data_IF_223795503104
#
_entry.id   IF_223795503104
#
_cell.length_a   1.000
_cell.length_b   1.000
_cell.length_c   1.000
_cell.angle_alpha   90.00
_cell.angle_beta   90.00
_cell.angle_gamma   90.00
#
_symmetry.space_group_name_H-M   'P 1'
#
loop_
_entity.id
_entity.type
_entity.pdbx_description
1 polymer ?
#
# COMPACT_ATOMS: atom_id res chain seq x y z
N UNK A 1 -18.49 -5.91 18.65
CA UNK A 1 -19.16 -5.13 19.46
C UNK A 1 -18.73 -4.06 19.44
N UNK A 2 -19.97 -3.07 20.02
CA UNK A 2 -19.93 -1.83 19.87
C UNK A 2 -18.93 -1.26 20.76
N UNK A 3 -18.23 0.01 21.17
CA UNK A 3 -17.56 0.31 21.91
C UNK A 3 -18.50 0.25 23.46
N UNK A 4 -19.58 0.69 23.70
CA UNK A 4 -21.04 1.25 24.70
C UNK A 4 -21.38 -0.43 25.48
N UNK A 5 -20.92 -1.88 24.88
CA UNK A 5 -21.61 -2.76 24.88
C UNK A 5 -19.78 -3.29 25.99
N UNK A 6 -18.37 -2.86 25.23
CA UNK A 6 -17.73 -3.26 26.09
C UNK A 6 -17.76 -2.80 27.17
N UNK A 7 -17.69 -0.87 27.25
CA UNK A 7 -17.51 -0.24 28.39
C UNK A 7 -18.50 -0.48 29.74
N UNK A 8 -20.18 -1.40 29.11
CA UNK A 8 -21.12 -1.89 30.10
C UNK A 8 -20.73 -3.18 30.65
N UNK A 9 -19.90 -4.08 29.64
CA UNK A 9 -19.60 -5.36 30.39
C UNK A 9 -18.32 -5.20 30.91
N UNK A 10 -17.10 -4.37 30.89
CA UNK A 10 -16.05 -4.44 31.86
C UNK A 10 -16.38 -3.55 33.07
N UNK A 11 -17.25 -2.95 33.13
CA UNK A 11 -17.60 -2.05 34.07
C UNK A 11 -18.49 -3.07 35.29
N UNK A 12 -19.02 -4.14 34.53
CA UNK A 12 -19.70 -5.32 35.59
C UNK A 12 -19.04 -6.59 36.00
N UNK A 13 -17.89 -6.84 35.00
CA UNK A 13 -16.87 -7.56 35.43
C UNK A 13 -15.80 -7.36 36.72
N UNK A 14 -15.76 -5.61 36.72
CA UNK A 14 -15.18 -5.11 37.98
C UNK A 14 -15.67 -4.78 39.09
N UNK A 15 -17.03 -4.76 39.05
CA UNK A 15 -18.17 -4.78 39.94
C UNK A 15 -17.89 -5.93 40.65
N UNK A 16 -18.27 -7.67 39.83
CA UNK A 16 -18.17 -8.77 40.10
C UNK A 16 -16.89 -8.59 41.42
N UNK A 17 -15.36 -8.57 40.43
CA UNK A 17 -14.46 -8.56 41.12
C UNK A 17 -14.45 -7.87 42.33
N UNK A 18 -14.67 -6.93 42.15
CA UNK A 18 -14.84 -6.03 44.02
C UNK A 18 -15.30 -6.57 44.63
N UNK A 19 -17.06 -6.91 44.52
CA UNK A 19 -17.75 -7.80 45.60
C UNK A 19 -16.69 -8.64 45.77
N UNK A 20 -16.56 -10.17 45.04
CA UNK A 20 -15.68 -11.23 45.78
C UNK A 20 -14.34 -11.34 45.97
N UNK A 21 -13.69 -10.02 46.06
CA UNK A 21 -12.39 -9.93 46.48
C UNK A 21 -12.83 -9.40 48.23
N UNK A 22 -13.75 -8.59 48.50
CA UNK A 22 -14.15 -8.30 49.26
C UNK A 22 -15.11 -9.53 50.35
N UNK A 23 -15.70 -10.31 49.49
CA UNK A 23 -16.38 -11.69 50.59
C UNK A 23 -14.54 -12.53 50.74
N UNK A 24 -14.18 -12.52 50.05
CA UNK A 24 -13.12 -13.61 50.27
C UNK A 24 -11.83 -12.89 51.33
N UNK A 25 -11.99 -11.75 51.12
CA UNK A 25 -11.44 -10.89 52.42
C UNK A 25 -12.27 -10.79 54.21
N UNK A 26 -13.23 -11.31 53.83
CA UNK A 26 -14.19 -11.08 54.98
C UNK A 26 -14.27 -12.62 55.60
N UNK A 27 -14.31 -13.87 54.42
CA UNK A 27 -14.25 -15.13 54.85
C UNK A 27 -12.93 -15.12 55.77
N UNK A 28 -11.32 -14.91 55.27
CA UNK A 28 -9.95 -15.08 55.08
C UNK A 28 -9.89 -14.51 57.03
N UNK A 29 -10.71 -13.40 56.89
CA UNK A 29 -10.61 -12.77 58.21
C UNK A 29 -11.57 -13.38 59.57
N UNK A 30 -12.71 -14.03 59.02
CA UNK A 30 -13.45 -14.68 59.72
C UNK A 30 -12.46 -16.15 60.37
N UNK A 31 -12.23 -16.93 59.26
CA UNK A 31 -11.55 -17.89 60.02
C UNK A 31 -9.99 -17.66 60.86
N UNK A 32 -9.19 -16.63 60.90
CA UNK A 32 -8.54 -16.14 61.85
C UNK A 32 -9.04 -15.45 62.94
N UNK A 33 -10.64 -15.04 63.10
CA UNK A 33 -10.84 -14.75 64.49
C UNK A 33 -11.14 -16.45 65.04
N UNK A 34 -11.68 -17.60 64.31
CA UNK A 34 -11.78 -19.28 64.68
C UNK A 34 -10.38 -19.80 65.08
N UNK A 35 -9.10 -18.69 65.27
CA UNK A 35 -8.11 -19.50 65.32
C UNK A 35 -7.47 -18.62 66.99
N UNK A 36 -8.45 -17.93 67.15
CA UNK A 36 -7.58 -16.95 68.47
C UNK A 36 -8.38 -17.87 69.82
N UNK A 37 -9.05 -18.40 70.19
CA UNK A 37 -9.43 -19.76 71.63
C UNK A 37 -8.08 -20.42 71.39
N UNK A 38 -7.42 -21.00 70.19
CA UNK A 38 -6.23 -21.91 69.92
C UNK A 38 -4.90 -21.31 70.73
N UNK A 39 -4.89 -19.76 70.08
CA UNK A 39 -3.43 -19.19 71.15
C UNK A 39 -4.23 -18.58 72.58
N UNK A 40 -5.59 -18.79 72.59
CA UNK A 40 -5.49 -17.86 74.36
C UNK A 40 -5.75 -19.29 75.31
N UNK A 41 -5.72 -20.48 75.04
CA UNK A 41 -5.76 -21.55 75.67
C UNK A 41 -4.79 -22.11 76.67
N UNK A 42 -4.56 -21.65 77.93
CA UNK A 42 -3.21 -21.91 78.18
C UNK A 42 -2.93 -23.30 78.53
N UNK A 43 -4.16 -24.03 78.40
CA UNK A 43 -2.92 -25.72 77.96
C UNK A 43 -2.58 -25.69 76.56
N UNK A 44 -2.24 -25.07 75.51
CA UNK A 44 -1.76 -24.87 74.37
C UNK A 44 -0.45 -24.25 74.11
N UNK A 45 0.40 -24.25 75.20
CA UNK A 45 1.83 -24.00 74.97
C UNK A 45 2.20 -24.82 73.13
N UNK A 46 2.49 -23.62 72.64
CA UNK A 46 3.41 -24.39 71.34
C UNK A 46 4.55 -24.28 72.11
N UNK A 47 4.92 -25.84 72.83
CA UNK A 47 5.78 -26.23 72.82
C UNK A 47 6.59 -27.19 71.93
N UNK A 48 7.17 -27.06 71.08
CA UNK A 48 8.05 -27.59 69.54
C UNK A 48 8.94 -28.97 70.34
N UNK A 49 8.83 -29.16 71.59
CA UNK A 49 9.26 -30.19 72.30
C UNK A 49 8.59 -31.05 72.87
N UNK A 50 7.07 -30.93 73.43
CA UNK A 50 6.37 -32.07 74.45
C UNK A 50 6.02 -32.97 74.43
N UNK A 51 6.32 -33.65 74.84
CA UNK A 51 5.61 -35.37 75.02
C UNK A 51 4.45 -34.97 75.41
N UNK A 52 3.13 -35.27 74.88
CA UNK A 52 1.75 -35.12 75.01
C UNK A 52 1.77 -36.85 75.86
N UNK A 53 1.24 -35.98 77.04
CA UNK A 53 0.75 -36.97 77.96
C UNK A 53 -0.32 -37.74 77.55
N UNK A 54 -1.48 -36.91 76.58
CA UNK A 54 -2.80 -36.81 76.77
C UNK A 54 -3.10 -37.03 75.21
N UNK A 55 -2.67 -37.76 74.52
CA UNK A 55 -3.21 -37.97 73.37
C UNK A 55 -4.62 -37.12 72.71
N UNK A 56 -5.89 -37.59 73.64
CA UNK A 56 -7.24 -37.25 73.60
C UNK A 56 -7.38 -35.81 73.27
N UNK A 57 -6.47 -34.89 73.58
CA UNK A 57 -6.15 -33.24 73.69
C UNK A 57 -6.11 -32.89 72.40
N UNK A 58 -4.87 -33.76 71.72
CA UNK A 58 -4.57 -33.69 70.71
C UNK A 58 -5.91 -33.77 69.65
N UNK A 59 -6.63 -34.85 69.37
CA UNK A 59 -7.04 -35.32 68.63
C UNK A 59 -8.50 -34.46 68.90
N UNK A 60 -8.90 -34.14 69.62
CA UNK A 60 -9.79 -32.78 70.17
C UNK A 60 -9.54 -31.83 69.16
N UNK A 61 -8.42 -30.56 69.11
CA UNK A 61 -7.76 -29.95 68.30
C UNK A 61 -8.10 -30.39 67.20
N UNK A 62 -6.89 -31.22 66.55
CA UNK A 62 -7.55 -31.80 65.02
C UNK A 62 -8.73 -32.24 64.40
N UNK A 63 -9.67 -32.32 65.47
CA UNK A 63 -11.58 -32.69 65.14
C UNK A 63 -11.58 -31.28 65.14
N UNK A 64 -11.56 -29.84 66.03
CA UNK A 64 -11.97 -28.71 65.75
C UNK A 64 -11.28 -27.85 64.69
N UNK A 65 -9.62 -27.86 64.12
CA UNK A 65 -9.24 -27.61 63.34
C UNK A 65 -9.56 -27.94 62.19
N UNK A 66 -9.37 -29.51 61.69
CA UNK A 66 -10.38 -30.00 60.16
C UNK A 66 -12.03 -30.01 60.16
N UNK A 67 -12.29 -29.73 60.88
CA UNK A 67 -13.90 -29.12 60.85
C UNK A 67 -14.17 -28.03 60.71
N UNK A 68 -13.75 -26.81 61.51
CA UNK A 68 -14.12 -25.60 61.09
C UNK A 68 -13.59 -24.67 60.43
N UNK A 69 -12.08 -24.92 60.50
CA UNK A 69 -11.28 -23.73 59.54
C UNK A 69 -10.85 -24.81 58.38
N UNK A 70 -11.20 -26.20 57.81
CA UNK A 70 -11.04 -26.41 56.69
C UNK A 70 -12.17 -26.32 55.56
N UNK A 71 -12.84 -26.04 56.67
CA UNK A 71 -14.51 -25.47 55.37
C UNK A 71 -14.62 -24.20 55.41
N UNK A 72 -14.61 -23.42 55.84
CA UNK A 72 -13.87 -22.04 55.30
C UNK A 72 -13.08 -21.93 54.33
N UNK A 73 -11.55 -22.72 54.60
CA UNK A 73 -10.31 -22.52 53.41
C UNK A 73 -10.87 -22.99 52.46
N UNK A 74 -11.54 -24.15 52.43
CA UNK A 74 -12.40 -24.51 51.14
C UNK A 74 -12.99 -24.02 50.58
N UNK A 75 -14.52 -23.07 51.10
CA UNK A 75 -15.03 -21.87 50.47
C UNK A 75 -14.11 -20.72 50.01
N UNK A 76 -13.58 -20.28 50.77
CA UNK A 76 -12.28 -19.37 50.05
C UNK A 76 -11.17 -20.06 48.91
N UNK A 77 -10.84 -20.82 48.71
CA UNK A 77 -10.45 -21.70 48.32
C UNK A 77 -11.52 -21.39 46.77
N UNK A 78 -12.55 -22.04 46.77
CA UNK A 78 -13.17 -22.17 45.75
C UNK A 78 -13.50 -20.43 44.85
N UNK A 79 -13.92 -19.90 46.14
CA UNK A 79 -13.67 -18.32 45.51
C UNK A 79 -12.64 -17.45 45.15
N UNK A 80 -11.44 -18.21 44.93
CA UNK A 80 -10.42 -17.52 44.97
C UNK A 80 -10.73 -18.12 43.45
N UNK A 81 -10.93 -19.11 43.02
CA UNK A 81 -10.65 -20.18 41.46
C UNK A 81 -11.76 -19.05 41.02
N UNK A 82 -12.71 -19.17 41.26
CA UNK A 82 -13.95 -18.10 41.00
C UNK A 82 -13.31 -16.82 40.47
N UNK A 83 -13.00 -16.18 41.53
CA UNK A 83 -12.48 -15.20 41.15
C UNK A 83 -11.36 -14.66 39.23
N UNK A 84 -10.95 -16.19 39.90
CA UNK A 84 -9.30 -16.13 38.59
C UNK A 84 -10.29 -16.45 37.33
N UNK A 85 -11.25 -16.98 37.17
CA UNK A 85 -12.07 -17.34 36.09
C UNK A 85 -12.65 -16.20 35.82
N UNK A 86 -13.44 -15.40 36.45
CA UNK A 86 -13.80 -13.53 36.32
C UNK A 86 -12.88 -12.67 35.58
N UNK A 87 -11.59 -13.08 36.61
CA UNK A 87 -10.35 -12.39 35.45
C UNK A 87 -10.26 -12.57 34.26
N UNK A 88 -10.38 -13.82 34.45
CA UNK A 88 -9.95 -14.82 32.45
C UNK A 88 -10.56 -14.05 31.59
N UNK A 89 -12.22 -14.13 31.83
CA UNK A 89 -13.05 -13.66 30.97
C UNK A 89 -13.13 -12.10 30.49
N UNK A 90 -12.39 -11.39 31.74
CA UNK A 90 -12.43 -9.87 31.67
C UNK A 90 -11.31 -9.89 30.22
N UNK A 91 -10.54 -10.75 30.67
CA UNK A 91 -9.42 -10.96 29.53
C UNK A 91 -9.29 -11.03 27.88
N UNK A 92 -10.09 -12.18 28.23
CA UNK A 92 -11.10 -12.37 26.81
C UNK A 92 -11.52 -11.47 25.96
N UNK A 93 -12.18 -11.15 27.07
CA UNK A 93 -13.68 -9.35 26.52
C UNK A 93 -12.50 -8.58 25.90
N UNK A 94 -11.44 -8.46 26.74
CA UNK A 94 -10.41 -6.90 26.26
C UNK A 94 -9.91 -7.59 24.89
N UNK A 95 -9.07 -8.59 24.94
CA UNK A 95 -8.37 -9.50 23.92
C UNK A 95 -9.33 -9.52 22.72
N UNK A 96 -10.31 -9.75 23.03
CA UNK A 96 -11.53 -9.87 21.72
C UNK A 96 -11.74 -8.58 20.70
N UNK A 97 -11.92 -7.27 21.92
CA UNK A 97 -12.26 -6.07 21.79
C UNK A 97 -11.16 -5.63 20.83
N UNK A 98 -9.81 -5.58 20.91
CA UNK A 98 -8.62 -4.99 21.01
C UNK A 98 -8.21 -6.00 19.86
N UNK A 99 -8.89 -7.10 19.04
CA UNK A 99 -8.74 -7.86 17.79
C UNK A 99 -9.70 -7.38 17.01
N UNK A 100 -10.80 -7.35 17.17
CA UNK A 100 -12.04 -6.12 15.96
C UNK A 100 -11.03 -4.97 16.15
N UNK A 101 -10.85 -4.20 16.70
CA UNK A 101 -10.22 -2.54 16.32
C UNK A 101 -9.20 -2.43 15.11
N UNK A 102 -8.12 -4.00 15.81
CA UNK A 102 -7.26 -4.31 15.19
C UNK A 102 -7.27 -4.80 13.38
N UNK A 103 -8.46 -5.41 13.22
CA UNK A 103 -8.99 -5.69 12.26
C UNK A 103 -9.61 -4.81 11.32
N UNK A 104 -10.28 -3.85 11.92
CA UNK A 104 -10.74 -2.66 11.21
C UNK A 104 -9.39 -1.45 10.98
N UNK A 105 -8.39 -1.38 11.27
CA UNK A 105 -7.41 -0.70 11.31
C UNK A 105 -6.83 -1.29 10.05
N UNK A 106 -6.52 -2.72 9.98
CA UNK A 106 -5.82 -3.35 9.05
C UNK A 106 -6.80 -3.18 7.93
N UNK A 107 -8.30 -3.74 7.71
CA UNK A 107 -8.74 -3.39 6.63
C UNK A 107 -9.02 -1.97 5.98
N UNK A 108 -8.89 -1.13 6.46
CA UNK A 108 -8.92 0.62 6.45
C UNK A 108 -7.31 0.81 5.88
N UNK A 109 -6.23 0.41 6.44
CA UNK A 109 -4.74 0.47 5.63
C UNK A 109 -4.66 -0.15 4.13
N UNK A 110 -5.04 -1.47 4.25
CA UNK A 110 -5.18 -2.25 3.43
C UNK A 110 -5.80 -1.50 2.18
N UNK A 111 -7.05 -1.47 2.30
CA UNK A 111 -8.14 0.16 1.35
C UNK A 111 -7.11 1.07 0.79
N UNK A 112 -6.46 1.65 2.29
CA UNK A 112 -5.76 2.96 1.58
C UNK A 112 -4.36 2.54 0.71
N UNK A 113 -3.74 1.86 1.10
CA UNK A 113 -2.28 1.30 0.29
C UNK A 113 -2.61 0.44 -1.14
N UNK A 114 -4.06 -0.03 -1.22
CA UNK A 114 -4.49 -0.18 -2.77
C UNK A 114 -4.92 0.95 -3.56
N UNK A 115 -5.50 2.16 -2.63
CA UNK A 115 -5.30 3.49 -3.34
C UNK A 115 -4.54 4.04 -3.74
N UNK A 116 -2.82 3.96 -2.69
CA UNK A 116 -1.83 4.43 -2.96
C UNK A 116 -0.90 3.80 -4.25
N UNK A 117 -1.26 2.31 -4.36
CA UNK A 117 -0.64 1.53 -5.33
C UNK A 117 -1.42 1.74 -6.50
N UNK A 118 -2.39 2.51 -7.03
CA UNK A 118 -2.99 2.74 -8.02
C UNK A 118 -2.30 4.05 -8.29
N UNK A 119 -2.40 4.60 -7.72
CA UNK A 119 -1.76 6.12 -7.74
C UNK A 119 -0.25 5.95 -8.06
N UNK A 120 0.20 5.24 -7.82
CA UNK A 120 1.99 5.09 -7.83
C UNK A 120 2.21 4.55 -8.91
N UNK A 121 1.44 3.45 -9.29
CA UNK A 121 1.96 3.04 -10.88
C UNK A 121 1.38 4.08 -11.74
N UNK A 122 -0.02 4.71 -12.06
CA UNK A 122 -0.03 6.12 -12.81
C UNK A 122 1.25 6.87 -12.75
N UNK A 123 1.45 7.68 -11.74
CA UNK A 123 2.88 8.92 -11.55
C UNK A 123 4.00 7.94 -11.91
N UNK A 124 4.22 6.59 -11.61
CA UNK A 124 5.27 5.55 -12.46
C UNK A 124 5.04 5.90 -14.22
N UNK A 125 4.16 5.45 -14.00
CA UNK A 125 3.85 5.83 -16.02
C UNK A 125 3.95 7.61 -16.36
N UNK A 126 3.31 8.62 -15.61
CA UNK A 126 3.41 9.44 -16.30
C UNK A 126 4.74 9.98 -15.95
N UNK A 127 5.61 10.04 -14.81
CA UNK A 127 7.18 9.82 -15.05
C UNK A 127 7.91 9.80 -16.08
N UNK A 128 7.86 8.80 -16.72
CA UNK A 128 8.56 7.58 -17.19
C UNK A 128 7.89 8.19 -18.58
N UNK A 129 6.74 8.65 -19.12
CA UNK A 129 6.13 9.32 -20.30
C UNK A 129 6.73 10.79 -20.37
N UNK A 130 6.85 11.35 -19.33
CA UNK A 130 7.21 12.98 -19.62
C UNK A 130 9.01 12.76 -19.49
N UNK A 131 9.66 11.82 -19.06
CA UNK A 131 11.16 11.84 -19.40
C UNK A 131 11.13 11.51 -20.88
N UNK A 132 10.58 10.49 -21.32
CA UNK A 132 10.83 10.25 -22.43
C UNK A 132 10.88 11.35 -23.50
N UNK A 133 9.39 12.36 -23.21
CA UNK A 133 9.67 13.44 -23.91
C UNK A 133 10.44 14.49 -23.55
N UNK A 134 11.10 14.89 -22.47
CA UNK A 134 12.25 15.51 -22.56
C UNK A 134 13.48 14.54 -23.61
N UNK A 135 13.47 13.85 -23.66
CA UNK A 135 14.55 13.02 -24.78
C UNK A 135 14.51 13.73 -26.09
N UNK A 136 13.15 13.95 -26.47
CA UNK A 136 12.72 14.25 -27.70
C UNK A 136 13.30 15.68 -28.11
N UNK A 137 13.24 16.73 -26.71
CA UNK A 137 13.42 18.04 -26.65
C UNK A 137 15.27 17.92 -26.78
N UNK A 138 16.30 17.09 -26.20
CA UNK A 138 17.51 16.78 -26.17
C UNK A 138 17.73 16.31 -27.59
N UNK A 139 17.28 15.57 -27.90
CA UNK A 139 17.64 15.30 -29.78
C UNK A 139 17.05 15.94 -30.27
N UNK A 140 16.54 16.75 -30.21
CA UNK A 140 16.61 18.12 -30.67
C UNK A 140 17.50 19.29 -31.13
N UNK A 141 17.68 19.44 -29.76
CA UNK A 141 18.20 20.48 -29.15
C UNK A 141 20.20 19.84 -29.74
N UNK A 142 20.60 18.28 -29.51
CA UNK A 142 21.89 18.52 -29.54
C UNK A 142 22.40 17.93 -31.32
N UNK A 143 21.11 18.13 -32.05
CA UNK A 143 21.34 17.84 -33.58
C UNK A 143 22.37 18.84 -33.69
N UNK A 144 23.33 18.17 -34.86
CA UNK A 144 24.28 18.89 -35.31
C UNK A 144 24.74 17.88 -36.56
N UNK A 145 24.99 19.03 -37.73
CA UNK A 145 25.05 18.86 -39.58
C UNK A 145 26.08 19.83 -39.84
N UNK A 146 27.28 19.33 -39.82
CA UNK A 146 28.67 20.39 -40.53
C UNK A 146 29.06 21.59 -39.02
N UNK A 147 28.75 22.49 -39.62
CA UNK A 147 29.69 24.13 -38.46
C UNK A 147 28.00 24.30 -37.87
N UNK A 148 27.15 23.62 -38.20
CA UNK A 148 25.84 24.29 -37.61
C UNK A 148 24.92 22.85 -36.61
N UNK A 149 24.21 23.32 -35.57
CA UNK A 149 24.02 23.03 -34.28
C UNK A 149 22.69 23.23 -33.69
N UNK A 150 21.96 22.97 -33.31
CA UNK A 150 20.42 23.00 -32.53
C UNK A 150 19.11 22.94 -33.38
N UNK A 151 18.14 23.10 -33.10
CA UNK A 151 16.93 23.51 -32.78
C UNK A 151 16.36 23.80 -34.36
N UNK A 152 17.22 24.80 -34.81
CA UNK A 152 16.81 25.93 -36.05
C UNK A 152 17.74 24.52 -37.06
N UNK A 153 18.56 24.17 -36.73
CA UNK A 153 19.39 23.07 -37.66
C UNK A 153 18.61 21.92 -37.76
N UNK A 154 18.06 21.52 -37.29
CA UNK A 154 17.20 20.50 -37.10
C UNK A 154 15.46 20.61 -37.69
N UNK A 155 15.03 21.88 -37.85
CA UNK A 155 14.36 22.30 -38.48
C UNK A 155 14.53 22.62 -39.90
N UNK A 156 15.50 23.24 -40.41
CA UNK A 156 15.66 23.18 -41.56
C UNK A 156 16.48 22.37 -42.80
N UNK A 157 16.76 21.11 -40.99
CA UNK A 157 17.03 19.79 -42.30
C UNK A 157 15.75 19.13 -42.37
N UNK A 158 14.56 19.07 -41.74
CA UNK A 158 13.62 18.08 -41.56
C UNK A 158 13.00 19.13 -42.96
N UNK A 159 12.71 20.52 -42.93
CA UNK A 159 12.08 21.10 -44.12
C UNK A 159 12.53 20.69 -45.62
N UNK A 160 13.97 20.53 -45.17
CA UNK A 160 14.48 20.17 -46.73
C UNK A 160 14.07 18.95 -47.13
N UNK A 161 13.90 17.98 -46.22
CA UNK A 161 13.63 16.47 -46.44
C UNK A 161 11.83 16.74 -46.93
N UNK A 162 10.95 17.17 -46.25
CA UNK A 162 9.82 17.90 -46.66
C UNK A 162 9.33 17.70 -47.94
N UNK A 163 10.31 19.43 -48.03
CA UNK A 163 10.31 19.63 -49.92
C UNK A 163 10.71 18.51 -50.66
N UNK A 164 12.21 18.02 -50.40
CA UNK A 164 12.38 16.47 -51.15
C UNK A 164 11.40 15.60 -51.50
N UNK A 165 10.64 15.27 -50.85
CA UNK A 165 9.35 14.18 -50.47
C UNK A 165 8.86 14.79 -51.62
N UNK A 166 8.03 16.50 -51.31
CA UNK A 166 7.12 16.94 -52.24
C UNK A 166 7.48 17.18 -53.70
N UNK A 167 8.63 17.76 -54.02
CA UNK A 167 9.35 18.61 -55.30
C UNK A 167 9.20 16.51 -56.39
N UNK A 168 9.28 15.77 -55.62
CA UNK A 168 9.68 14.72 -56.61
C UNK A 168 8.10 13.67 -56.82
N UNK A 169 7.12 14.01 -55.92
CA UNK A 169 5.98 13.30 -55.90
C UNK A 169 5.85 11.84 -55.75
N UNK A 170 7.70 11.62 -55.16
CA UNK A 170 8.03 10.37 -55.08
C UNK A 170 7.21 8.84 -54.64
N UNK A 171 6.94 8.01 -55.13
CA UNK A 171 6.28 6.70 -54.53
C UNK A 171 7.22 6.21 -53.61
N UNK A 172 6.60 6.14 -52.17
CA UNK A 172 6.85 4.99 -51.02
C UNK A 172 8.21 4.52 -51.25
N UNK A 173 8.69 3.32 -51.81
CA UNK A 173 9.69 2.80 -52.34
C UNK A 173 10.97 3.55 -52.39
N UNK A 174 10.90 5.22 -53.39
CA UNK A 174 12.15 5.86 -53.38
C UNK A 174 12.21 6.32 -52.39
N UNK A 175 11.75 6.97 -51.59
CA UNK A 175 11.78 7.42 -50.46
C UNK A 175 12.48 6.64 -49.41
N UNK A 176 12.25 5.56 -49.53
CA UNK A 176 13.02 4.32 -47.92
C UNK A 176 14.22 4.49 -48.43
N UNK A 177 14.59 4.42 -50.09
CA UNK A 177 15.61 4.11 -50.57
C UNK A 177 16.69 5.35 -50.52
N UNK A 178 15.79 6.57 -50.93
CA UNK A 178 16.74 8.06 -50.78
C UNK A 178 17.68 8.17 -48.66
N UNK A 179 16.43 7.69 -48.01
CA UNK A 179 16.49 8.07 -46.80
C UNK A 179 17.45 7.10 -46.14
N UNK A 180 17.80 5.53 -46.50
CA UNK A 180 18.72 5.06 -46.17
C UNK A 180 19.94 5.19 -47.12
N UNK A 181 20.23 5.76 -48.30
CA UNK A 181 21.40 6.11 -48.87
C UNK A 181 21.96 7.32 -48.73
N UNK A 182 21.18 8.07 -47.60
CA UNK A 182 21.51 9.67 -46.74
C UNK A 182 21.74 9.53 -45.64
N UNK A 183 22.99 9.85 -44.88
CA UNK A 183 23.14 10.54 -43.77
C UNK A 183 21.88 10.58 -42.80
N UNK A 184 20.95 11.37 -43.77
CA UNK A 184 19.49 11.10 -43.13
C UNK A 184 18.66 10.13 -42.43
N UNK A 185 19.21 8.59 -42.79
CA UNK A 185 18.50 7.63 -42.16
C UNK A 185 19.34 7.73 -40.31
N UNK A 186 20.62 7.78 -40.30
CA UNK A 186 21.14 7.79 -39.31
C UNK A 186 21.09 9.12 -38.10
N UNK A 187 21.05 10.07 -38.85
CA UNK A 187 20.49 11.38 -38.26
C UNK A 187 19.17 11.68 -37.26
N UNK A 188 18.17 11.13 -38.39
CA UNK A 188 16.80 11.37 -37.65
C UNK A 188 16.01 10.18 -37.30
N UNK A 189 16.34 8.83 -37.55
CA UNK A 189 16.01 7.59 -37.52
C UNK A 189 16.14 7.53 -36.00
N UNK A 190 16.54 8.16 -35.17
CA UNK A 190 16.79 7.94 -33.31
C UNK A 190 15.73 8.72 -33.03
N UNK A 191 15.49 9.91 -33.24
CA UNK A 191 14.67 11.33 -32.84
C UNK A 191 13.34 10.24 -33.15
N UNK A 192 13.03 9.82 -34.66
CA UNK A 192 11.45 9.50 -34.58
C UNK A 192 11.41 8.22 -34.53
N UNK A 193 12.48 7.27 -33.72
CA UNK A 193 12.13 5.86 -32.81
C UNK A 193 12.29 6.10 -31.68
N UNK A 194 12.41 7.20 -31.30
CA UNK A 194 11.72 7.65 -29.93
C UNK A 194 10.83 8.04 -29.77
N UNK A 195 10.64 8.85 -30.81
CA UNK A 195 8.71 9.46 -30.57
C UNK A 195 7.75 7.47 -30.86
N UNK A 196 7.99 7.24 -31.48
CA UNK A 196 7.36 5.89 -31.88
C UNK A 196 7.94 4.69 -30.12
N UNK A 197 8.87 5.03 -29.70
CA UNK A 197 8.98 4.13 -28.43
C UNK A 197 7.58 4.98 -27.74
N UNK A 198 7.80 6.27 -27.33
CA UNK A 198 6.43 6.85 -26.74
C UNK A 198 5.18 6.12 -26.88
N UNK A 199 4.99 6.13 -28.21
CA UNK A 199 3.51 5.71 -28.86
C UNK A 199 3.13 4.49 -28.35
N UNK A 200 4.68 3.51 -28.42
CA UNK A 200 4.30 2.18 -28.00
C UNK A 200 4.21 1.97 -26.32
N UNK A 201 5.00 2.94 -26.26
CA UNK A 201 4.79 2.57 -24.16
C UNK A 201 2.89 3.18 -23.88
N UNK A 202 2.69 4.06 -24.93
CA UNK A 202 1.17 4.83 -24.73
C UNK A 202 0.37 3.60 -24.83
N UNK A 203 0.83 2.90 -26.12
CA UNK A 203 -0.04 2.06 -26.07
C UNK A 203 -0.31 0.84 -25.48
N UNK A 204 0.74 0.23 -25.23
CA UNK A 204 1.21 -1.01 -24.16
C UNK A 204 0.81 -0.73 -22.87
N UNK A 205 0.32 0.13 -22.36
CA UNK A 205 -0.11 0.59 -20.89
C UNK A 205 -1.02 0.21 -20.95
N UNK A 206 -1.91 -0.10 -19.06
CA UNK A 206 -2.77 -0.71 -18.67
C UNK A 206 -4.23 0.73 -18.95
N UNK A 207 -3.49 1.77 -19.66
CA UNK A 207 -4.65 3.32 -19.24
C UNK A 207 -5.53 2.68 -20.22
N UNK A 208 -7.06 3.22 -20.34
CA UNK A 208 -8.43 3.35 -20.75
C UNK A 208 -7.59 4.04 -22.20
N UNK A 209 -8.56 3.81 -23.23
CA UNK A 209 -8.48 4.49 -24.40
C UNK A 209 -8.23 6.03 -24.18
N UNK A 210 -9.42 6.66 -23.79
CA UNK A 210 -9.29 8.17 -23.74
C UNK A 210 -8.08 8.79 -23.28
N UNK A 211 -7.66 8.11 -21.84
CA UNK A 211 -5.96 8.35 -21.21
C UNK A 211 -5.42 8.45 -22.22
N UNK A 212 -5.06 7.57 -22.63
CA UNK A 212 -4.05 6.91 -24.28
C UNK A 212 -4.34 7.87 -24.99
N UNK A 213 -5.73 8.93 -25.79
CA UNK A 213 -5.52 9.50 -26.50
C UNK A 213 -5.15 11.04 -26.08
N UNK A 214 -5.64 11.24 -24.40
CA UNK A 214 -4.63 12.50 -23.67
C UNK A 214 -3.52 12.59 -24.03
N UNK A 215 -2.66 11.55 -23.35
CA UNK A 215 -1.14 10.83 -23.92
C UNK A 215 -0.69 11.97 -25.36
N UNK A 216 -1.34 11.25 -25.91
CA UNK A 216 -0.79 11.35 -27.60
C UNK A 216 -1.42 12.66 -27.80
N UNK A 217 -2.17 13.23 -27.40
CA UNK A 217 -2.47 14.87 -27.70
C UNK A 217 -2.06 15.48 -26.96
N UNK A 218 -1.28 15.06 -25.72
CA UNK A 218 0.14 15.85 -25.19
C UNK A 218 1.31 15.88 -25.90
N UNK A 219 1.95 14.97 -26.25
CA UNK A 219 2.92 14.88 -27.16
C UNK A 219 2.50 15.54 -28.30
N UNK A 220 1.76 15.21 -29.29
CA UNK A 220 1.37 15.94 -30.71
C UNK A 220 1.25 17.71 -29.81
N UNK A 221 0.64 18.08 -28.71
CA UNK A 221 0.91 19.37 -28.83
C UNK A 221 2.50 20.03 -28.53
N UNK A 222 3.19 19.62 -28.09
CA UNK A 222 4.51 19.37 -28.11
C UNK A 222 5.47 19.93 -29.20
N UNK A 223 5.13 19.32 -30.32
CA UNK A 223 6.01 19.11 -31.34
C UNK A 223 5.11 19.98 -32.84
N UNK A 224 6.15 20.91 -32.84
CA UNK A 224 5.83 21.49 -34.01
C UNK A 224 5.40 21.24 -35.32
N UNK A 225 4.62 21.95 -35.81
CA UNK A 225 4.14 21.51 -37.10
C UNK A 225 5.12 20.79 -38.46
N UNK A 226 6.06 21.48 -38.76
CA UNK A 226 7.22 20.74 -39.14
C UNK A 226 7.76 19.31 -38.84
N UNK A 227 7.77 18.99 -37.38
CA UNK A 227 8.49 18.16 -37.34
C UNK A 227 7.16 16.85 -37.38
N UNK A 228 5.43 17.41 -37.26
CA UNK A 228 4.32 16.17 -37.50
C UNK A 228 4.43 16.24 -38.81
N UNK A 229 4.54 16.94 -39.71
CA UNK A 229 4.43 16.56 -41.01
C UNK A 229 5.93 15.63 -41.74
N UNK A 230 7.01 15.69 -40.78
CA UNK A 230 7.98 15.12 -41.15
C UNK A 230 7.80 13.62 -40.67
N UNK A 231 7.51 13.60 -39.39
CA UNK A 231 6.56 12.32 -38.69
C UNK A 231 5.85 11.49 -39.99
N UNK A 232 4.70 12.38 -40.59
CA UNK A 232 3.38 11.52 -41.03
C UNK A 232 4.26 11.26 -42.77
N UNK A 233 5.58 11.88 -43.27
CA UNK A 233 6.00 11.32 -44.23
C UNK A 233 6.76 10.12 -44.00
N UNK A 234 8.20 10.38 -43.14
CA UNK A 234 8.53 9.32 -42.15
C UNK A 234 7.54 7.83 -41.87
N UNK A 235 5.93 7.73 -41.75
CA UNK A 235 5.16 6.54 -41.41
C UNK A 235 5.22 6.22 -42.59
N UNK A 236 4.86 6.67 -43.63
CA UNK A 236 4.95 6.28 -45.09
C UNK A 236 5.78 5.42 -45.62
N UNK A 237 6.97 5.22 -45.60
CA UNK A 237 8.17 4.65 -45.02
C UNK A 237 8.28 3.32 -44.51
N UNK A 238 8.82 2.21 -45.14
CA UNK A 238 8.39 1.27 -44.70
C UNK A 238 9.75 1.07 -43.31
N UNK A 239 11.05 2.09 -43.21
CA UNK A 239 11.74 2.22 -42.21
C UNK A 239 11.12 2.59 -41.00
N UNK A 240 9.90 2.93 -41.17
CA UNK A 240 9.07 3.76 -39.80
C UNK A 240 7.58 2.37 -39.35
N UNK A 241 7.92 1.48 -40.22
CA UNK A 241 6.74 0.14 -40.16
C UNK A 241 6.32 -0.48 -38.52
N UNK A 242 7.92 -0.09 -37.55
CA UNK A 242 7.49 -0.97 -36.30
C UNK A 242 5.82 -1.16 -35.32
N UNK A 243 5.39 0.27 -35.61
CA UNK A 243 4.26 0.43 -34.85
C UNK A 243 2.87 0.49 -36.14
N UNK A 244 2.37 -0.50 -36.15
CA UNK A 244 1.27 -0.42 -36.76
C UNK A 244 0.05 0.07 -35.55
N UNK A 245 0.20 1.28 -34.62
CA UNK A 245 -0.54 1.62 -33.94
C UNK A 245 -1.82 2.66 -34.19
N UNK A 246 -2.63 2.23 -33.70
CA UNK A 246 -3.66 3.43 -33.87
C UNK A 246 -3.33 4.78 -34.05
N UNK A 247 -2.79 4.92 -32.53
CA UNK A 247 -2.54 6.04 -31.84
C UNK A 247 -0.95 7.03 -32.17
N UNK A 248 -0.66 5.59 -33.57
CA UNK A 248 0.45 6.29 -34.53
C UNK A 248 -0.61 7.62 -35.38
N UNK A 249 -0.78 6.74 -36.15
CA UNK A 249 -2.25 7.40 -36.96
C UNK A 249 -2.57 8.42 -36.35
N UNK A 250 -3.64 8.57 -35.16
CA UNK A 250 -3.99 9.54 -34.33
C UNK A 250 -3.07 10.66 -34.01
N UNK A 251 -2.03 10.56 -34.44
CA UNK A 251 -0.91 11.71 -33.82
C UNK A 251 -0.52 12.55 -34.91
N UNK A 252 -0.56 12.09 -36.48
CA UNK A 252 -0.50 12.33 -37.78
C UNK A 252 -1.72 13.26 -38.26
N UNK A 253 -3.41 12.84 -38.05
CA UNK A 253 -4.40 12.14 -39.04
C UNK A 253 -4.58 13.52 -39.02
N UNK A 254 -4.49 15.00 -38.01
CA UNK A 254 -5.07 16.05 -38.63
C UNK A 254 -4.29 16.97 -39.59
N UNK A 255 -2.42 16.78 -39.96
CA UNK A 255 -2.28 17.67 -40.33
C UNK A 255 -1.87 17.30 -41.93
N UNK A 256 -2.76 16.42 -42.27
CA UNK A 256 -2.93 16.59 -44.02
C UNK A 256 -3.46 17.90 -44.74
N UNK A 257 -4.51 18.41 -43.57
CA UNK A 257 -4.56 19.52 -44.25
C UNK A 257 -3.70 20.90 -44.60
N UNK A 258 -3.09 21.00 -43.33
CA UNK A 258 -1.34 21.88 -43.10
C UNK A 258 -0.79 21.09 -43.90
N UNK A 259 -0.43 20.41 -44.46
CA UNK A 259 0.53 19.92 -45.59
C UNK A 259 -0.27 20.31 -47.47
N UNK A 260 -1.16 20.47 -47.29
CA UNK A 260 -1.99 21.06 -48.11
C UNK A 260 -2.02 22.84 -48.18
N UNK A 261 -2.14 23.19 -46.84
CA UNK A 261 -2.33 24.43 -46.54
C UNK A 261 -0.47 25.49 -46.69
N UNK A 262 0.71 24.72 -46.52
CA UNK A 262 2.02 25.22 -46.56
C UNK A 262 2.23 25.12 -48.20
N UNK A 263 1.43 25.73 -48.76
CA UNK A 263 1.57 25.77 -50.23
C UNK A 263 1.43 27.25 -50.38
N UNK A 264 1.27 28.48 -49.87
CA UNK A 264 0.89 29.57 -49.46
C UNK A 264 2.34 30.04 -48.82
#
# INVERSE_FOLDING_TARGET
MNEEKYQILTAQYERQIRTTKRTILFIVLLASIFLIPIFRNDEFELCFACNFPNYDILSKLGDYLSGTIAVLLNIAGLLLIYLSFIGQRQDILIQQYELQQNQKALFAQQKELAEQNTNTVRNRFESTFFNLINVISDLRNSYSKGQSSGPERFKSSSISMINYYRSRNLDVPTIAKYMKETDFYHTFQNYISHIMNIIDYVEGSNLQDEEKEFYIKTLRSLLPVHELLFIEVAMKTDLFIRSNSSLAKFLVKENGRHLEKWHE
#
